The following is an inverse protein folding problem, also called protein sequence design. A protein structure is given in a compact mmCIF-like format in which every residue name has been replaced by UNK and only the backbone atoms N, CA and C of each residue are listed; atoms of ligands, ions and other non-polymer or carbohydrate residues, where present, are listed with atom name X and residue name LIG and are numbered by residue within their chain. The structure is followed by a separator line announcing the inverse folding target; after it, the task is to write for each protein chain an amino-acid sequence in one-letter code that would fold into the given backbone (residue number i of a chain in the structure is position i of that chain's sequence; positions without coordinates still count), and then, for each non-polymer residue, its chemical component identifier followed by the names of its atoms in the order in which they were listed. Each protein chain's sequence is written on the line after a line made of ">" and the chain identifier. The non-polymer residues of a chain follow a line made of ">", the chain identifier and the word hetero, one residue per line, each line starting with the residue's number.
data_IF_599375404554
#
_entry.id   IF_599375404554
#
_cell.length_a   1.000
_cell.length_b   1.000
_cell.length_c   1.000
_cell.angle_alpha   90.00
_cell.angle_beta   90.00
_cell.angle_gamma   90.00
#
_symmetry.space_group_name_H-M   'P 1'
#
loop_
_entity.id
_entity.type
_entity.pdbx_description
1 polymer ?
#
# COMPACT_ATOMS: atom_id res chain seq x y z
N UNK A 1 13.37 -7.03 -12.04
CA UNK A 1 12.86 -6.92 -10.04
C UNK A 1 11.51 -6.68 -10.52
N UNK A 2 11.14 -5.86 -11.05
CA UNK A 2 9.41 -5.34 -10.89
C UNK A 2 8.43 -6.41 -11.64
N UNK A 3 9.35 -7.48 -12.94
CA UNK A 3 8.09 -8.53 -13.67
C UNK A 3 8.20 -9.73 -12.37
N UNK A 4 8.85 -9.69 -11.31
CA UNK A 4 8.49 -10.59 -10.30
C UNK A 4 7.34 -10.20 -9.97
N UNK A 5 6.35 -10.74 -9.64
CA UNK A 5 4.58 -10.19 -8.76
C UNK A 5 5.24 -10.48 -7.42
N UNK A 6 5.79 -11.07 -6.63
CA UNK A 6 6.60 -11.32 -5.22
C UNK A 6 6.75 -9.71 -4.91
N UNK A 7 7.39 -9.24 -5.56
CA UNK A 7 8.07 -7.65 -5.37
C UNK A 7 7.25 -7.09 -5.28
N UNK A 8 6.79 -6.72 -6.21
CA UNK A 8 5.63 -5.49 -6.55
C UNK A 8 4.62 -5.27 -5.17
N UNK A 9 3.95 -6.63 -4.98
CA UNK A 9 3.30 -6.83 -4.25
C UNK A 9 3.53 -6.52 -2.25
N UNK A 10 5.36 -7.10 -2.48
CA UNK A 10 5.74 -6.85 -1.33
C UNK A 10 5.83 -5.72 -0.61
N UNK A 11 6.17 -4.50 -2.15
CA UNK A 11 6.28 -3.43 -1.77
C UNK A 11 4.75 -2.67 -1.28
N UNK A 12 4.09 -3.10 -2.47
CA UNK A 12 2.61 -2.45 -1.46
C UNK A 12 1.94 -2.70 -0.64
N UNK A 13 2.62 -4.07 -0.11
CA UNK A 13 2.19 -4.47 1.79
C UNK A 13 3.18 -3.72 2.19
N UNK A 14 4.53 -3.81 2.36
CA UNK A 14 5.47 -2.97 3.27
C UNK A 14 4.41 -1.79 3.24
N UNK A 15 4.39 -0.82 2.42
CA UNK A 15 3.43 0.66 2.67
C UNK A 15 2.35 0.43 3.21
N UNK A 16 1.40 -0.41 3.00
CA UNK A 16 0.19 -0.67 3.79
C UNK A 16 -0.02 -0.63 5.15
N UNK A 17 1.27 -1.78 5.67
CA UNK A 17 1.14 -2.48 6.77
C UNK A 17 1.51 -1.28 8.00
N UNK A 18 2.35 -0.28 7.21
CA UNK A 18 3.37 0.98 7.92
C UNK A 18 2.20 1.97 7.98
N UNK A 19 1.23 2.13 6.71
CA UNK A 19 0.38 3.07 7.35
C UNK A 19 -1.19 3.00 8.35
N UNK A 20 -1.32 1.04 8.32
CA UNK A 20 -2.08 0.71 9.01
C UNK A 20 -1.49 0.96 10.21
N UNK A 21 -0.19 0.74 11.01
CA UNK A 21 0.54 0.63 12.39
C UNK A 21 0.48 1.87 12.38
N UNK A 22 0.63 2.64 11.47
CA UNK A 22 0.99 4.27 12.59
C UNK A 22 -0.66 5.17 12.46
N UNK A 23 -1.84 4.34 11.77
CA UNK A 23 -3.24 4.88 11.81
C UNK A 23 -3.40 4.36 13.21
N UNK A 24 -3.35 2.92 13.29
CA UNK A 24 -3.50 2.55 14.71
C UNK A 24 -3.18 2.77 15.98
N UNK A 25 -1.74 3.48 15.83
CA UNK A 25 -1.29 4.09 17.04
C UNK A 25 -1.29 5.73 17.47
N UNK A 26 -1.70 6.39 16.43
CA UNK A 26 -1.48 7.98 16.67
C UNK A 26 -2.98 8.40 15.77
N UNK A 27 -3.78 7.57 15.03
CA UNK A 27 -4.99 8.59 14.85
C UNK A 27 -6.24 8.07 15.39
N UNK A 28 -6.98 8.91 15.11
CA UNK A 28 -8.52 8.54 15.95
C UNK A 28 -9.84 9.03 15.08
N UNK A 29 -10.33 8.47 15.09
CA UNK A 29 -12.37 9.24 14.54
C UNK A 29 -11.77 8.80 12.75
N UNK A 30 -12.37 9.93 12.22
CA UNK A 30 -12.25 10.17 10.77
C UNK A 30 -11.23 9.92 10.01
N UNK A 31 -10.21 10.46 10.69
CA UNK A 31 -8.88 10.54 9.85
C UNK A 31 -8.59 8.95 9.97
N UNK A 32 -8.21 8.55 10.72
CA UNK A 32 -7.93 6.64 11.10
C UNK A 32 -8.39 6.21 10.28
N UNK A 33 -9.90 6.26 9.77
CA UNK A 33 -10.57 5.33 8.57
C UNK A 33 -10.00 6.26 7.55
N UNK A 34 -10.01 7.33 7.22
CA UNK A 34 -9.59 7.68 6.06
C UNK A 34 -7.95 7.38 5.66
N UNK A 35 -6.83 6.85 6.55
CA UNK A 35 -5.82 6.24 6.92
C UNK A 35 -5.76 5.08 6.34
N UNK A 36 -6.56 4.27 6.90
CA UNK A 36 -7.01 2.78 6.31
C UNK A 36 -7.29 2.33 4.78
N UNK A 37 -8.27 3.65 4.19
CA UNK A 37 -8.23 3.68 3.03
C UNK A 37 -7.48 3.59 2.36
N UNK A 38 -6.16 4.64 2.58
CA UNK A 38 -5.07 4.73 2.14
C UNK A 38 -4.27 3.74 2.27
N UNK A 39 -4.24 3.14 3.22
CA UNK A 39 -3.30 1.68 3.51
C UNK A 39 -4.08 0.50 2.46
N UNK A 40 -5.32 0.67 1.89
CA UNK A 40 -5.91 -0.50 1.12
C UNK A 40 -5.24 0.17 -0.68
N UNK A 41 -5.55 1.30 -0.75
CA UNK A 41 -4.73 1.63 -1.59
C UNK A 41 -3.81 1.66 -1.90
N UNK A 42 -2.89 1.67 -1.36
CA UNK A 42 -1.27 1.53 -1.42
C UNK A 42 -1.27 -0.14 -1.69
N UNK A 43 -1.95 -1.04 -1.02
CA UNK A 43 -1.70 -2.47 -1.16
C UNK A 43 -2.23 -3.06 -2.68
N UNK A 44 -3.34 -2.52 -3.14
CA UNK A 44 -3.42 -2.83 -4.21
C UNK A 44 -3.09 -2.01 -5.45
N UNK A 45 -2.92 -0.52 -5.72
CA UNK A 45 -2.74 0.48 -6.50
C UNK A 45 -1.16 0.29 -6.97
N UNK A 46 -0.25 0.50 -5.42
CA UNK A 46 1.28 0.32 -5.80
C UNK A 46 1.68 -0.99 -6.68
N UNK A 47 0.98 -2.34 -6.26
CA UNK A 47 1.94 -3.28 -6.97
C UNK A 47 1.34 -3.20 -8.83
N UNK A 48 0.05 -2.59 -8.90
CA UNK A 48 -0.90 -2.25 -10.54
C UNK A 48 -0.35 -1.21 -11.13
N UNK A 49 0.10 -0.64 -10.73
CA UNK A 49 1.18 0.86 -11.38
C UNK A 49 3.07 0.17 -11.31
N UNK A 50 3.16 -0.03 -10.13
CA UNK A 50 4.23 -0.93 -10.76
C UNK A 50 4.70 -1.79 -12.00
N UNK A 51 3.19 -2.77 -12.50
CA UNK A 51 2.99 -3.72 -13.19
C UNK A 51 2.88 -3.01 -14.42
N UNK A 52 2.34 -1.97 -14.47
CA UNK A 52 2.04 -1.01 -15.85
C UNK A 52 3.31 -0.24 -15.82
N UNK A 53 4.21 -0.37 -14.72
CA UNK A 53 5.03 0.65 -15.25
C UNK A 53 6.65 0.01 -15.52
N UNK A 54 6.65 -1.46 -15.48
CA UNK A 54 7.53 -2.58 -15.74
C UNK A 54 7.03 -3.02 -17.81
N UNK A 55 5.87 -2.97 -17.39
CA UNK A 55 5.45 -3.31 -19.12
C UNK A 55 5.58 -2.11 -20.22
N UNK A 56 6.00 -0.88 -19.75
CA UNK A 56 6.39 0.15 -20.18
C UNK A 56 7.25 0.31 -20.46
#
# INVERSE_FOLDING_TARGET
>A
MLHNPLFRWGIGASGAVMIAAVSYFFLTGLTQLIAYGMAVMDLVFTPLFLKYAAEG
#
